data_IF_418009797183
#
_entry.id   IF_418009797183
#
_cell.length_a   1.000
_cell.length_b   1.000
_cell.length_c   1.000
_cell.angle_alpha   90.00
_cell.angle_beta   90.00
_cell.angle_gamma   90.00
#
_symmetry.space_group_name_H-M   'P 1'
#
loop_
_entity.id
_entity.type
_entity.pdbx_description
1 polymer ?
#
# COMPACT_ATOMS: atom_id res chain seq x y z
N UNK A 1 42.18 22.57 26.36
CA UNK A 1 42.79 20.69 25.79
C UNK A 1 41.57 20.13 25.26
N UNK A 2 41.92 19.95 23.58
CA UNK A 2 41.31 18.65 22.89
C UNK A 2 41.64 17.60 23.37
N UNK A 3 41.17 16.07 23.66
CA UNK A 3 41.66 14.82 23.52
C UNK A 3 42.01 14.45 22.48
N UNK A 4 42.67 13.45 22.30
CA UNK A 4 43.48 12.92 20.90
C UNK A 4 42.69 11.76 20.22
N UNK A 5 42.45 11.96 19.14
CA UNK A 5 42.13 10.72 17.90
C UNK A 5 42.53 9.28 17.93
N UNK A 6 42.05 8.47 17.93
CA UNK A 6 42.61 6.91 17.71
C UNK A 6 42.81 6.78 15.78
N UNK A 7 43.89 5.58 16.44
CA UNK A 7 44.93 5.61 15.02
C UNK A 7 43.98 4.48 13.80
N UNK A 8 44.39 5.16 12.61
CA UNK A 8 44.15 4.90 11.47
C UNK A 8 43.94 2.92 11.15
N UNK A 9 43.17 2.54 10.88
CA UNK A 9 43.44 0.89 10.42
C UNK A 9 43.66 0.93 8.82
N UNK A 10 44.71 0.56 8.80
CA UNK A 10 44.89 -0.14 7.42
C UNK A 10 43.99 -1.24 6.17
N UNK A 11 43.49 -0.58 5.12
CA UNK A 11 43.31 -0.86 3.84
C UNK A 11 43.07 -2.12 3.67
N UNK A 12 41.94 -2.97 3.34
CA UNK A 12 42.59 -4.27 2.64
C UNK A 12 42.33 -4.44 1.32
N UNK A 13 42.86 -5.02 0.51
CA UNK A 13 43.65 -5.28 -0.63
C UNK A 13 42.55 -5.90 -1.59
N UNK A 14 42.47 -6.27 -2.69
CA UNK A 14 41.32 -7.01 -3.53
C UNK A 14 41.63 -8.04 -4.13
N UNK A 15 40.66 -9.21 -3.50
CA UNK A 15 40.78 -10.71 -3.73
C UNK A 15 40.40 -11.08 -4.94
N UNK A 16 41.39 -11.58 -5.88
CA UNK A 16 40.93 -12.48 -7.17
C UNK A 16 40.45 -13.33 -7.09
N UNK A 17 39.84 -14.21 -7.68
CA UNK A 17 39.33 -15.55 -7.87
C UNK A 17 38.69 -15.63 -8.56
N UNK A 18 38.86 -15.70 -9.98
CA UNK A 18 38.96 -16.83 -10.78
C UNK A 18 37.65 -17.65 -11.51
N UNK A 19 37.78 -17.47 -12.53
CA UNK A 19 36.39 -17.99 -13.51
C UNK A 19 36.59 -19.38 -13.89
N UNK A 20 35.87 -20.55 -13.79
CA UNK A 20 35.80 -21.71 -14.13
C UNK A 20 34.77 -21.62 -15.28
N UNK A 21 35.32 -22.37 -16.24
CA UNK A 21 35.23 -22.22 -17.82
C UNK A 21 33.75 -23.61 -17.62
N UNK A 22 32.60 -23.06 -17.99
CA UNK A 22 31.75 -25.02 -18.71
C UNK A 22 31.43 -24.79 -20.30
N UNK A 23 31.77 -25.27 -21.10
CA UNK A 23 31.39 -24.82 -22.69
C UNK A 23 30.47 -25.63 -22.99
N UNK A 24 29.79 -25.02 -24.53
CA UNK A 24 28.63 -25.68 -25.21
C UNK A 24 27.95 -26.67 -24.71
N UNK A 25 26.63 -26.53 -25.15
CA UNK A 25 26.19 -27.70 -26.84
C UNK A 25 25.28 -26.55 -27.52
N UNK A 26 25.81 -26.23 -29.27
CA UNK A 26 24.94 -25.52 -30.35
C UNK A 26 23.38 -26.67 -30.74
N UNK A 27 22.95 -25.95 -31.15
CA UNK A 27 21.87 -26.69 -32.06
C UNK A 27 21.45 -25.17 -32.62
N UNK A 28 20.77 -25.54 -34.17
CA UNK A 28 20.91 -24.24 -35.49
C UNK A 28 19.45 -24.00 -35.74
N UNK A 29 19.35 -22.44 -36.49
CA UNK A 29 18.46 -22.28 -37.42
C UNK A 29 16.64 -22.78 -37.82
N UNK A 30 15.97 -21.87 -37.89
CA UNK A 30 15.50 -21.55 -39.07
C UNK A 30 14.49 -20.31 -39.43
N UNK A 31 14.07 -20.22 -40.20
CA UNK A 31 13.36 -18.84 -40.52
C UNK A 31 11.86 -18.92 -40.99
N UNK A 32 10.95 -18.17 -40.45
CA UNK A 32 9.99 -17.66 -41.67
C UNK A 32 9.04 -16.68 -41.29
N UNK A 33 9.36 -15.64 -42.57
CA UNK A 33 7.96 -14.47 -42.69
C UNK A 33 6.88 -15.22 -43.04
N UNK A 34 5.32 -14.04 -42.37
CA UNK A 34 4.63 -14.14 -43.48
C UNK A 34 3.44 -12.86 -43.22
N UNK A 35 3.38 -11.50 -43.40
CA UNK A 35 2.25 -10.43 -43.57
C UNK A 35 1.30 -11.05 -44.59
N UNK A 36 0.37 -9.62 -43.80
CA UNK A 36 -1.17 -9.45 -44.75
C UNK A 36 -1.91 -9.67 -43.24
N UNK A 37 -3.79 -8.93 -43.23
CA UNK A 37 -3.66 -7.97 -43.77
C UNK A 37 -5.48 -7.40 -42.80
N UNK A 38 -5.75 -5.89 -43.37
CA UNK A 38 -6.44 -5.32 -42.63
C UNK A 38 -7.90 -6.20 -42.53
N UNK A 39 -8.78 -5.76 -42.30
CA UNK A 39 -9.66 -4.14 -41.54
C UNK A 39 -11.27 -4.62 -40.83
N UNK A 40 -11.75 -3.47 -40.28
CA UNK A 40 -13.08 -3.11 -39.67
C UNK A 40 -13.21 -3.44 -38.38
N UNK A 41 -13.61 -2.44 -37.53
CA UNK A 41 -13.88 -1.85 -36.30
C UNK A 41 -15.14 -2.80 -35.62
N UNK A 42 -15.46 -3.49 -34.31
CA UNK A 42 -16.68 -3.02 -33.37
C UNK A 42 -15.98 -2.51 -32.28
N UNK A 43 -16.45 -1.00 -32.31
CA UNK A 43 -16.73 -0.39 -30.76
C UNK A 43 -17.49 -0.94 -30.52
N UNK A 44 -17.12 -1.39 -29.03
CA UNK A 44 -17.62 -1.76 -27.84
C UNK A 44 -16.75 -1.17 -26.19
N UNK A 45 -17.58 -0.85 -25.45
CA UNK A 45 -16.95 -0.20 -24.25
C UNK A 45 -16.32 -1.31 -23.54
N UNK A 46 -14.86 -1.05 -23.55
CA UNK A 46 -13.92 -1.51 -22.95
C UNK A 46 -14.00 -1.64 -21.81
N UNK A 47 -14.56 -2.68 -20.70
CA UNK A 47 -14.50 -1.95 -18.90
C UNK A 47 -12.78 -2.07 -18.74
N UNK A 48 -12.54 -1.72 -18.04
CA UNK A 48 -11.12 -0.70 -17.24
C UNK A 48 -10.83 -1.94 -17.00
N UNK A 49 -10.44 -3.35 -17.03
CA UNK A 49 -9.57 -4.49 -16.96
C UNK A 49 -8.41 -4.87 -16.57
N UNK A 50 -7.90 -3.68 -17.13
CA UNK A 50 -6.08 -3.63 -17.66
C UNK A 50 -5.41 -2.97 -16.49
N UNK A 51 -6.06 -1.75 -16.16
CA UNK A 51 -5.07 -0.96 -14.86
C UNK A 51 -5.21 -1.35 -13.47
N UNK A 52 -6.16 -2.53 -13.10
CA UNK A 52 -6.15 -2.88 -12.05
C UNK A 52 -5.22 -4.71 -11.62
N UNK A 53 -4.22 -4.79 -13.00
CA UNK A 53 -3.31 -5.59 -12.86
C UNK A 53 -2.22 -5.29 -12.01
N UNK A 54 -2.14 -4.28 -11.65
CA UNK A 54 -0.35 -3.36 -11.85
C UNK A 54 -0.78 -2.70 -10.08
N UNK A 55 -1.21 -2.87 -9.27
CA UNK A 55 -1.07 -2.61 -7.79
C UNK A 55 -0.66 -3.63 -7.31
N UNK A 56 -0.38 -4.97 -7.65
CA UNK A 56 0.42 -5.78 -7.22
C UNK A 56 1.90 -5.28 -6.97
N UNK A 57 2.44 -4.90 -8.37
CA UNK A 57 3.95 -4.37 -8.35
C UNK A 57 4.23 -3.61 -7.35
N UNK A 58 3.52 -2.71 -7.04
CA UNK A 58 3.94 -1.73 -5.27
C UNK A 58 4.03 -2.19 -4.26
N UNK A 59 3.60 -3.51 -3.74
CA UNK A 59 3.38 -4.52 -2.90
C UNK A 59 4.66 -4.98 -3.20
N UNK A 60 4.98 -5.93 -4.36
CA UNK A 60 6.10 -6.78 -4.05
C UNK A 60 7.40 -5.78 -3.50
N UNK A 61 7.50 -4.81 -3.96
CA UNK A 61 8.63 -3.72 -3.52
C UNK A 61 8.09 -3.46 -2.09
N UNK A 62 7.28 -3.42 -1.79
CA UNK A 62 7.15 -3.18 -0.16
C UNK A 62 7.11 -4.28 0.84
N UNK A 63 7.37 -5.37 0.28
CA UNK A 63 7.49 -6.74 0.94
C UNK A 63 8.73 -7.89 0.74
N UNK A 64 9.39 -7.58 -0.18
CA UNK A 64 10.73 -8.31 -0.74
C UNK A 64 12.01 -7.54 -0.12
N UNK A 65 11.83 -6.01 -0.01
CA UNK A 65 13.13 -5.55 -0.67
C UNK A 65 13.40 -4.48 0.65
N UNK A 66 12.97 -3.66 1.39
CA UNK A 66 13.62 -2.75 2.06
C UNK A 66 13.21 -2.34 3.68
N UNK A 67 12.70 -2.88 4.31
CA UNK A 67 11.72 -3.02 5.53
C UNK A 67 11.03 -1.20 5.81
N UNK A 68 10.56 -0.92 4.64
CA UNK A 68 10.36 0.65 4.47
C UNK A 68 8.98 0.86 5.89
N UNK A 69 8.71 2.15 6.08
CA UNK A 69 7.98 2.69 6.94
C UNK A 69 6.25 2.43 6.10
N UNK A 70 5.32 2.05 6.60
CA UNK A 70 3.73 2.32 6.15
C UNK A 70 3.47 3.38 5.94
N UNK A 71 4.09 4.32 6.56
CA UNK A 71 3.69 5.76 5.57
C UNK A 71 3.82 6.20 4.27
N UNK A 72 5.47 5.53 3.91
CA UNK A 72 5.94 5.50 2.82
C UNK A 72 5.51 4.78 1.53
N UNK A 73 4.25 3.22 1.73
CA UNK A 73 3.29 3.13 1.21
C UNK A 73 2.19 3.58 0.95
N UNK A 74 1.30 4.23 2.15
CA UNK A 74 0.47 4.94 1.56
C UNK A 74 0.79 6.59 1.36
N UNK A 75 1.38 7.03 1.35
CA UNK A 75 2.27 8.31 0.26
C UNK A 75 2.28 8.08 -1.04
N UNK A 76 3.14 6.66 -1.10
CA UNK A 76 3.10 6.45 -2.77
C UNK A 76 1.53 5.86 -3.34
N UNK A 77 1.03 5.44 -2.69
CA UNK A 77 -0.58 5.27 -3.28
C UNK A 77 -1.35 6.28 -3.85
N UNK A 78 -1.28 7.17 -2.17
CA UNK A 78 -1.60 9.00 -2.87
C UNK A 78 -1.31 10.03 -3.96
N UNK A 79 -0.12 9.18 -3.91
CA UNK A 79 1.20 9.90 -4.98
C UNK A 79 0.42 9.23 -6.64
N UNK A 80 -0.08 8.17 -6.76
CA UNK A 80 -0.45 7.58 -8.11
C UNK A 80 -1.77 8.40 -8.08
N UNK A 81 -2.81 7.94 -7.20
CA UNK A 81 -4.01 8.50 -7.08
C UNK A 81 -4.25 9.87 -7.15
N UNK A 82 -3.77 10.78 -6.97
CA UNK A 82 -3.47 11.83 -7.18
C UNK A 82 -3.07 12.44 -8.57
N UNK A 83 -1.87 11.79 -9.43
CA UNK A 83 -1.23 12.11 -10.53
C UNK A 83 -2.94 11.77 -11.45
N UNK A 84 -3.04 10.07 -11.61
CA UNK A 84 -3.72 9.84 -12.84
C UNK A 84 -5.51 10.51 -12.45
N UNK A 85 -5.55 11.45 -10.89
CA UNK A 85 -7.03 12.41 -11.60
C UNK A 85 -6.54 13.46 -12.83
N UNK A 86 -5.02 13.93 -12.70
CA UNK A 86 -4.97 14.57 -13.86
C UNK A 86 -4.24 14.77 -14.96
N UNK A 87 -3.93 13.22 -15.39
CA UNK A 87 -2.81 12.70 -16.40
C UNK A 87 -3.69 11.10 -16.75
N UNK A 88 -3.81 11.08 -17.91
CA UNK A 88 -4.64 9.84 -18.56
C UNK A 88 -3.07 9.18 -18.40
N UNK A 89 -2.42 7.88 -18.28
CA UNK A 89 -1.94 7.29 -18.06
C UNK A 89 -2.10 5.80 -18.72
N UNK A 90 -0.82 5.63 -19.75
CA UNK A 90 -0.89 4.33 -20.34
C UNK A 90 -0.43 3.37 -19.91
N UNK A 91 -1.10 1.94 -19.81
CA UNK A 91 -0.78 0.57 -18.97
C UNK A 91 0.41 -0.01 -19.07
N UNK A 92 1.51 0.76 -19.97
CA UNK A 92 2.79 -0.20 -19.52
C UNK A 92 3.61 0.67 -19.36
N UNK A 93 3.11 2.33 -19.09
CA UNK A 93 3.79 3.68 -18.22
C UNK A 93 3.04 3.40 -16.62
N UNK A 94 2.25 2.29 -16.24
CA UNK A 94 1.74 2.43 -14.93
C UNK A 94 2.61 1.97 -13.84
N UNK A 95 3.42 0.91 -14.76
CA UNK A 95 4.45 0.39 -13.12
C UNK A 95 6.13 1.19 -12.98
N UNK A 96 6.09 1.67 -13.91
CA UNK A 96 6.76 3.01 -14.04
C UNK A 96 6.61 3.78 -13.01
N UNK A 97 5.43 4.77 -13.01
CA UNK A 97 4.81 5.59 -12.50
C UNK A 97 4.63 4.76 -10.92
N UNK A 98 4.38 3.68 -10.38
CA UNK A 98 4.22 3.46 -9.11
C UNK A 98 5.73 3.40 -8.47
N UNK A 99 6.46 2.34 -9.53
CA UNK A 99 7.94 2.78 -8.87
C UNK A 99 8.70 3.84 -8.44
N UNK A 100 7.98 4.89 -9.07
CA UNK A 100 8.61 6.38 -9.19
C UNK A 100 8.19 7.04 -7.94
N UNK A 101 6.68 6.77 -7.86
CA UNK A 101 5.86 7.61 -6.83
C UNK A 101 6.38 6.81 -5.41
N UNK A 102 7.05 5.50 -5.38
CA UNK A 102 7.37 5.02 -4.03
C UNK A 102 8.93 5.81 -3.63
N UNK A 103 9.27 5.66 -5.00
CA UNK A 103 10.65 6.12 -4.53
C UNK A 103 10.09 7.82 -3.85
N UNK A 104 9.72 8.74 -4.52
CA UNK A 104 9.17 9.75 -4.23
C UNK A 104 8.74 9.86 -2.58
N UNK A 105 7.87 9.16 -2.42
CA UNK A 105 7.30 9.05 -1.04
C UNK A 105 8.66 8.52 -0.41
N UNK A 106 9.03 7.64 -0.45
CA UNK A 106 10.66 7.22 0.46
C UNK A 106 11.35 8.16 0.75
N UNK A 107 11.94 8.96 -0.62
CA UNK A 107 12.31 10.58 0.06
C UNK A 107 11.70 11.67 1.01
N UNK A 108 10.86 11.24 0.79
CA UNK A 108 9.56 12.08 2.18
C UNK A 108 9.74 11.89 3.39
N UNK A 109 9.42 10.51 3.59
CA UNK A 109 8.80 9.60 4.74
C UNK A 109 10.36 9.40 5.49
N UNK A 110 11.10 8.52 4.62
CA UNK A 110 12.22 7.84 5.45
C UNK A 110 13.59 8.60 5.65
N UNK A 111 13.48 7.93 6.91
CA UNK A 111 15.13 9.52 7.51
C UNK A 111 16.45 8.88 6.65
N UNK A 112 16.35 7.80 5.95
CA UNK A 112 17.55 6.90 4.77
C UNK A 112 16.74 6.57 3.98
N UNK A 113 16.60 7.07 2.60
CA UNK A 113 15.50 6.96 1.33
C UNK A 113 17.12 5.93 0.54
N UNK A 114 16.58 4.74 0.08
CA UNK A 114 17.32 4.59 -0.65
C UNK A 114 17.89 5.25 -1.91
N UNK A 115 18.87 4.96 -2.68
CA UNK A 115 19.37 5.82 -3.26
C UNK A 115 18.48 4.92 -5.12
N UNK A 116 18.60 6.04 -6.24
CA UNK A 116 17.95 5.08 -7.49
C UNK A 116 18.24 4.19 -8.06
N UNK A 117 19.57 4.35 -7.71
CA UNK A 117 20.27 2.91 -8.19
C UNK A 117 19.55 1.24 -7.24
N UNK A 118 19.29 1.45 -6.17
CA UNK A 118 18.92 1.21 -5.86
C UNK A 118 17.32 0.52 -6.45
N UNK A 119 16.60 1.14 -6.89
CA UNK A 119 15.43 1.17 -7.42
C UNK A 119 15.00 0.58 -8.49
N UNK A 120 16.07 0.75 -9.54
CA UNK A 120 16.65 0.46 -10.89
C UNK A 120 16.73 -1.03 -10.59
N UNK A 121 17.67 -1.29 -9.75
CA UNK A 121 17.87 -2.90 -9.44
C UNK A 121 16.71 -4.16 -8.42
N UNK A 122 15.62 -2.82 -7.80
CA UNK A 122 14.76 -4.13 -7.35
C UNK A 122 13.82 -4.43 -8.97
N UNK A 123 13.70 -3.05 -9.78
CA UNK A 123 12.94 -3.44 -10.61
C UNK A 123 13.38 -4.36 -12.02
N UNK A 124 13.84 -5.22 -11.46
CA UNK A 124 15.60 -6.10 -12.22
C UNK A 124 15.68 -5.07 -13.64
N UNK A 125 15.83 -4.02 -13.60
CA UNK A 125 16.71 -2.71 -14.38
C UNK A 125 15.74 -2.84 -16.08
N UNK A 126 14.22 -2.97 -15.79
CA UNK A 126 13.21 -2.92 -16.56
C UNK A 126 13.18 -1.24 -17.62
N UNK A 127 13.50 -0.49 -16.50
CA UNK A 127 13.46 0.95 -16.72
C UNK A 127 14.87 1.84 -16.91
N UNK A 128 15.16 2.51 -17.49
CA UNK A 128 16.69 3.65 -17.65
C UNK A 128 16.45 4.48 -16.33
N UNK A 129 17.42 4.70 -16.18
CA UNK A 129 17.83 5.72 -14.98
C UNK A 129 17.05 7.42 -15.43
N UNK A 130 17.27 7.63 -16.61
CA UNK A 130 16.58 8.78 -17.81
C UNK A 130 15.49 8.70 -17.25
N UNK A 131 14.20 8.05 -17.33
CA UNK A 131 13.21 7.17 -17.65
C UNK A 131 12.42 7.30 -16.21
N UNK A 132 12.79 7.11 -15.32
CA UNK A 132 12.78 7.05 -14.05
C UNK A 132 12.69 8.50 -13.35
N UNK A 133 13.85 8.70 -13.76
CA UNK A 133 14.07 10.56 -13.69
C UNK A 133 13.03 11.74 -14.35
N UNK A 134 12.60 11.35 -15.48
CA UNK A 134 11.77 12.13 -16.51
C UNK A 134 10.62 11.95 -15.61
N UNK A 135 9.89 10.64 -15.26
CA UNK A 135 9.03 10.40 -14.37
C UNK A 135 8.72 11.11 -13.38
N UNK A 136 9.75 11.36 -12.67
CA UNK A 136 9.99 11.47 -10.96
C UNK A 136 9.27 13.69 -11.45
N UNK A 137 10.15 13.56 -11.93
CA UNK A 137 10.22 15.42 -12.40
C UNK A 137 8.39 15.62 -12.94
N UNK A 138 7.96 14.93 -13.84
CA UNK A 138 6.80 14.83 -13.90
C UNK A 138 5.52 15.11 -13.02
N UNK A 139 5.60 13.67 -12.25
CA UNK A 139 4.96 13.85 -10.95
C UNK A 139 5.04 14.89 -10.49
N UNK A 140 5.92 15.57 -9.94
CA UNK A 140 6.18 16.53 -8.89
C UNK A 140 5.79 17.44 -9.38
N UNK A 141 5.77 18.29 -10.66
CA UNK A 141 5.59 19.15 -11.56
C UNK A 141 3.74 18.98 -12.16
N UNK A 142 3.04 17.98 -12.08
CA UNK A 142 1.59 18.09 -12.45
C UNK A 142 1.17 17.96 -10.96
N UNK A 143 1.96 17.49 -9.77
CA UNK A 143 1.33 17.66 -8.25
C UNK A 143 1.92 18.94 -7.49
N UNK A 144 1.78 20.02 -8.54
CA UNK A 144 2.74 21.43 -8.00
C UNK A 144 3.55 21.12 -6.73
N UNK A 145 4.51 20.26 -6.76
CA UNK A 145 5.17 19.96 -5.57
C UNK A 145 4.25 19.52 -4.24
N UNK A 146 2.77 19.40 -4.49
CA UNK A 146 2.00 19.53 -3.21
C UNK A 146 1.49 18.20 -2.67
N UNK A 147 2.90 17.45 -2.17
CA UNK A 147 2.96 16.20 -2.11
C UNK A 147 2.71 15.38 -0.87
N UNK A 148 2.24 16.56 0.01
CA UNK A 148 1.70 16.61 1.53
C UNK A 148 0.95 15.97 1.56
N UNK A 149 0.34 14.87 1.72
CA UNK A 149 -1.12 14.28 1.26
C UNK A 149 -1.07 13.61 2.49
N UNK A 150 -2.73 13.93 3.07
CA UNK A 150 -3.38 13.51 4.68
C UNK A 150 -3.25 11.76 4.28
N UNK A 151 -2.53 10.93 4.79
CA UNK A 151 -2.72 9.56 4.75
C UNK A 151 -3.35 9.05 6.15
N UNK A 152 -4.38 7.55 5.86
CA UNK A 152 -5.23 7.08 6.62
C UNK A 152 -4.31 6.80 7.98
N UNK A 153 -3.17 6.03 7.58
CA UNK A 153 -2.17 5.70 8.58
C UNK A 153 -1.57 6.44 9.57
N UNK A 154 -1.52 7.92 9.09
CA UNK A 154 -1.48 8.99 10.47
C UNK A 154 -2.73 9.27 11.59
N UNK A 155 -3.68 8.95 10.77
CA UNK A 155 -5.19 9.03 11.74
C UNK A 155 -5.10 7.95 12.66
N UNK A 156 -5.19 6.73 12.38
CA UNK A 156 -4.89 5.00 12.31
C UNK A 156 -3.85 5.58 13.61
N UNK A 157 -2.96 5.46 13.98
CA UNK A 157 -1.84 5.84 14.32
C UNK A 157 -2.72 6.26 15.92
N UNK A 158 -3.05 7.33 15.41
CA UNK A 158 -3.52 8.74 16.51
C UNK A 158 -4.85 8.19 17.44
N UNK A 159 -5.73 7.55 16.58
CA UNK A 159 -6.45 6.87 17.39
C UNK A 159 -6.66 6.20 18.16
N UNK A 160 -6.18 5.01 17.60
CA UNK A 160 -5.22 3.85 18.41
C UNK A 160 -4.81 4.16 19.64
N UNK A 161 -3.56 5.45 19.63
CA UNK A 161 -3.07 6.00 21.27
C UNK A 161 -4.20 6.45 22.05
N UNK A 162 -5.22 6.79 21.37
CA UNK A 162 -6.70 7.77 22.10
C UNK A 162 -6.92 6.61 23.19
N UNK A 163 -7.17 5.31 22.59
CA UNK A 163 -7.92 4.38 23.06
C UNK A 163 -7.13 3.38 23.86
N UNK A 164 -5.54 3.61 24.00
CA UNK A 164 -4.84 2.73 24.30
C UNK A 164 -4.79 1.28 23.82
N UNK A 165 -4.79 1.42 22.57
CA UNK A 165 -5.19 0.10 21.64
C UNK A 165 -3.42 -0.72 22.30
N UNK A 166 -3.44 -2.11 22.23
CA UNK A 166 -2.42 -2.89 22.19
C UNK A 166 -2.01 -3.15 21.07
N UNK A 167 -0.48 -3.21 20.71
CA UNK A 167 -0.20 -3.84 19.16
C UNK A 167 -0.96 -4.60 18.34
N UNK A 168 -1.25 -5.53 19.09
CA UNK A 168 -1.87 -6.73 18.26
C UNK A 168 -3.32 -6.11 17.25
N UNK A 169 -3.52 -5.25 18.42
CA UNK A 169 -5.06 -3.86 18.03
C UNK A 169 -5.23 -3.13 16.84
N UNK A 170 -3.49 -2.62 17.21
CA UNK A 170 -3.77 -1.74 16.13
C UNK A 170 -2.86 -2.67 14.74
N UNK A 171 -2.17 -3.01 15.08
CA UNK A 171 -1.84 -4.25 13.78
C UNK A 171 -3.06 -4.86 12.28
N UNK A 172 -4.41 -5.30 13.63
CA UNK A 172 -5.62 -5.71 12.85
C UNK A 172 -6.28 -4.20 12.55
N UNK A 173 -6.13 -3.35 12.78
CA UNK A 173 -6.26 -2.34 12.08
C UNK A 173 -5.86 -1.85 11.09
N UNK A 174 -4.44 -2.10 11.37
CA UNK A 174 -3.75 -1.80 9.85
C UNK A 174 -4.11 -2.57 9.16
N UNK A 175 -4.26 -3.90 9.04
CA UNK A 175 -4.27 -5.02 8.14
C UNK A 175 -5.65 -4.44 7.46
N UNK A 176 -6.77 -4.15 8.22
CA UNK A 176 -8.21 -3.43 7.28
C UNK A 176 -8.02 -2.62 6.43
N UNK A 177 -6.96 -1.48 7.18
CA UNK A 177 -6.87 -0.03 5.93
C UNK A 177 -6.09 -0.13 5.31
N UNK A 178 -5.09 -1.12 5.26
CA UNK A 178 -4.23 -1.57 4.02
C UNK A 178 -4.88 -2.05 2.85
N UNK A 179 -5.68 -2.81 3.40
CA UNK A 179 -6.87 -3.63 2.48
C UNK A 179 -7.60 -2.93 1.38
N UNK A 180 -7.67 -1.62 2.17
CA UNK A 180 -8.24 -0.52 1.21
C UNK A 180 -7.41 0.16 0.24
N UNK A 181 -6.18 0.10 -0.17
CA UNK A 181 -5.29 0.77 -0.94
C UNK A 181 -5.49 -0.05 -2.37
N UNK A 182 -5.81 -1.46 -1.77
CA UNK A 182 -5.91 -2.47 -3.34
C UNK A 182 -7.55 -1.82 -4.10
N UNK A 183 -8.10 -1.32 -3.17
CA UNK A 183 -9.88 -1.10 -3.80
C UNK A 183 -9.66 0.47 -4.47
N UNK A 184 -10.35 0.60 -5.62
CA UNK A 184 -10.59 1.66 -6.43
C UNK A 184 -11.70 2.62 -5.31
N UNK A 185 -12.77 2.04 -4.62
CA UNK A 185 -14.36 2.48 -4.35
C UNK A 185 -13.74 2.68 -2.77
N UNK A 186 -12.34 2.85 -2.29
CA UNK A 186 -12.23 3.63 -0.93
C UNK A 186 -11.51 4.96 -1.49
N UNK A 187 -11.04 5.08 -2.42
CA UNK A 187 -10.44 6.82 -3.34
C UNK A 187 -10.70 8.06 -2.57
N UNK A 188 -12.42 7.75 -2.86
CA UNK A 188 -12.54 8.89 -2.90
C UNK A 188 -13.21 9.02 -0.99
N UNK A 189 -12.95 8.05 -0.45
CA UNK A 189 -12.95 8.34 1.36
C UNK A 189 -11.73 9.33 1.65
N UNK A 190 -12.64 10.30 2.53
CA UNK A 190 -11.57 11.07 3.60
C UNK A 190 -10.32 9.83 4.19
N UNK A 191 -9.01 10.83 4.16
CA UNK A 191 -8.18 9.42 4.98
C UNK A 191 -8.65 9.56 6.92
N UNK A 192 -9.12 10.58 7.32
CA UNK A 192 -9.36 10.34 8.46
C UNK A 192 -10.47 9.59 8.75
N UNK A 193 -11.02 9.46 7.86
CA UNK A 193 -12.97 8.37 7.94
C UNK A 193 -12.00 6.99 7.68
N UNK A 194 -11.61 6.90 6.67
CA UNK A 194 -11.34 5.28 6.79
C UNK A 194 -10.01 4.88 7.67
N UNK A 195 -9.38 5.85 8.51
CA UNK A 195 -8.98 5.54 9.76
C UNK A 195 -10.01 5.19 10.38
N UNK A 196 -10.93 5.90 10.67
CA UNK A 196 -11.99 5.67 12.01
C UNK A 196 -12.79 4.52 11.97
N UNK A 197 -12.86 4.44 10.55
CA UNK A 197 -14.01 3.24 10.00
C UNK A 197 -12.80 2.00 10.42
N UNK A 198 -12.09 1.84 10.06
CA UNK A 198 -11.01 0.27 10.17
C UNK A 198 -11.01 0.38 11.49
N UNK A 199 -11.18 1.80 12.09
CA UNK A 199 -10.53 1.51 13.79
C UNK A 199 -11.88 0.71 14.44
N UNK A 200 -12.96 1.01 14.22
CA UNK A 200 -14.23 1.08 14.89
C UNK A 200 -14.56 -0.36 14.58
N UNK A 201 -14.32 -0.84 12.85
CA UNK A 201 -14.70 -2.37 12.78
C UNK A 201 -13.80 -3.02 14.16
N UNK A 202 -12.33 -3.03 13.85
CA UNK A 202 -11.48 -3.54 14.75
C UNK A 202 -11.85 -3.89 16.02
N UNK A 203 -11.95 -2.74 17.01
CA UNK A 203 -12.99 -2.36 18.05
C UNK A 203 -13.92 -3.62 18.36
N UNK A 204 -15.25 -3.38 17.21
CA UNK A 204 -16.10 -4.58 17.14
C UNK A 204 -15.74 -5.76 17.16
N UNK A 205 -14.79 -6.23 16.08
CA UNK A 205 -13.68 -7.79 15.56
C UNK A 205 -13.28 -8.07 17.58
N UNK A 206 -13.15 -7.51 18.10
CA UNK A 206 -12.51 -7.75 19.56
C UNK A 206 -13.17 -7.96 20.94
N UNK A 207 -14.86 -7.18 20.66
CA UNK A 207 -15.49 -7.01 21.81
C UNK A 207 -14.61 -5.77 22.74
N UNK A 208 -14.56 -4.41 22.27
CA UNK A 208 -13.95 -3.79 22.85
C UNK A 208 -14.75 -2.53 21.83
N UNK A 209 -15.47 -2.42 21.77
CA UNK A 209 -16.71 -1.85 21.31
C UNK A 209 -17.05 -0.27 22.49
N UNK A 210 -16.93 -1.09 23.75
CA UNK A 210 -17.18 -0.09 24.49
C UNK A 210 -16.69 1.49 24.33
N UNK A 211 -15.03 0.99 23.39
CA UNK A 211 -14.18 2.27 23.13
C UNK A 211 -15.10 3.13 21.85
N UNK A 212 -16.08 3.10 21.17
CA UNK A 212 -16.84 3.66 20.53
C UNK A 212 -16.53 5.04 20.70
N UNK A 213 -17.46 5.45 22.26
CA UNK A 213 -17.69 7.17 22.19
C UNK A 213 -16.19 7.88 22.46
N UNK A 214 -15.28 6.90 23.10
CA UNK A 214 -13.91 7.99 22.57
C UNK A 214 -13.45 8.17 21.42
N UNK A 215 -13.60 7.12 20.76
CA UNK A 215 -13.11 7.30 19.44
C UNK A 215 -13.84 8.08 18.14
N UNK A 216 -15.10 8.25 18.21
CA UNK A 216 -16.02 9.25 18.19
C UNK A 216 -15.87 10.89 18.79
N UNK A 217 -15.30 11.00 19.85
CA UNK A 217 -14.89 12.18 20.77
C UNK A 217 -13.55 13.03 19.93
N UNK A 218 -12.67 12.05 19.45
CA UNK A 218 -11.32 12.30 19.13
C UNK A 218 -11.35 12.22 17.31
N UNK A 219 -12.11 11.56 16.51
CA UNK A 219 -12.08 11.22 15.72
C UNK A 219 -13.22 12.03 15.05
N UNK A 220 -13.85 13.06 15.33
CA UNK A 220 -15.01 13.90 14.97
C UNK A 220 -16.02 13.33 14.34
N UNK A 221 -15.90 11.78 13.90
CA UNK A 221 -17.33 11.21 13.39
C UNK A 221 -18.06 10.17 14.50
N UNK A 222 -19.42 10.33 13.76
CA UNK A 222 -20.53 9.59 15.15
C UNK A 222 -20.40 7.85 14.50
N UNK A 223 -20.71 7.37 15.32
CA UNK A 223 -20.58 5.86 14.76
C UNK A 223 -21.61 5.54 13.88
N UNK A 224 -22.59 6.36 14.04
CA UNK A 224 -23.40 6.10 12.84
C UNK A 224 -23.39 6.74 11.45
N UNK A 225 -22.41 7.32 11.15
CA UNK A 225 -21.52 7.95 10.04
C UNK A 225 -20.43 7.05 9.60
N UNK A 226 -19.91 6.45 10.23
CA UNK A 226 -18.88 5.22 10.06
C UNK A 226 -19.52 3.80 10.12
N UNK A 227 -20.45 3.49 10.65
CA UNK A 227 -21.11 2.31 9.90
C UNK A 227 -21.79 2.01 8.72
N UNK A 228 -21.85 2.97 7.51
CA UNK A 228 -21.90 2.56 6.00
C UNK A 228 -20.53 1.94 5.90
N UNK A 229 -19.28 2.82 5.86
CA UNK A 229 -18.36 2.21 5.80
C UNK A 229 -17.87 1.03 6.53
N UNK A 230 -17.90 0.77 7.73
CA UNK A 230 -17.84 -0.44 8.82
C UNK A 230 -18.32 -1.57 8.14
N UNK A 231 -19.11 -1.78 7.19
CA UNK A 231 -20.02 -2.84 6.26
C UNK A 231 -18.98 -2.84 5.39
N UNK A 232 -18.85 -2.14 4.43
CA UNK A 232 -17.88 -2.16 3.24
C UNK A 232 -16.75 -3.09 3.42
N UNK A 233 -15.87 -2.30 4.74
CA UNK A 233 -14.96 -2.78 5.39
C UNK A 233 -15.26 -4.09 5.57
N UNK A 234 -16.17 -4.60 5.98
CA UNK A 234 -16.24 -6.15 7.03
C UNK A 234 -16.68 -7.11 6.17
N UNK A 235 -16.94 -6.48 4.93
CA UNK A 235 -17.47 -7.42 3.53
C UNK A 235 -15.82 -7.47 2.54
N UNK A 236 -15.52 -6.38 2.75
CA UNK A 236 -13.97 -6.51 1.64
C UNK A 236 -12.74 -7.86 2.67
N UNK A 237 -12.73 -8.16 3.94
CA UNK A 237 -12.83 -8.80 4.50
C UNK A 237 -13.09 -10.13 4.35
N UNK A 238 -14.36 -10.23 3.68
CA UNK A 238 -15.18 -11.59 3.60
C UNK A 238 -15.34 -12.58 2.38
N UNK A 239 -14.50 -11.37 1.70
CA UNK A 239 -14.11 -11.84 -0.03
C UNK A 239 -12.80 -12.29 0.22
N UNK A 240 -12.55 -13.83 0.73
CA UNK A 240 -11.39 -14.13 0.59
C UNK A 240 -11.11 -14.19 -1.17
N UNK A 241 -10.01 -13.64 -0.96
CA UNK A 241 -8.61 -14.43 -2.17
C UNK A 241 -9.42 -14.51 -3.41
N UNK A 242 -9.82 -13.38 -4.60
CA UNK A 242 -9.64 -13.66 -5.70
C UNK A 242 -7.84 -12.80 -5.55
N UNK A 243 -7.17 -14.03 -6.37
CA UNK A 243 -5.94 -13.89 -6.95
C UNK A 243 -5.14 -12.38 -6.22
N UNK A 244 -5.64 -11.65 -6.72
CA UNK A 244 -5.11 -10.53 -6.17
C UNK A 244 -4.69 -9.58 -5.23
N UNK A 245 -5.31 -10.06 -4.03
CA UNK A 245 -5.01 -9.55 -2.60
C UNK A 245 -3.99 -10.46 -1.73
N UNK A 246 -3.32 -11.00 -2.72
CA UNK A 246 -2.24 -12.08 -1.47
C UNK A 246 -1.27 -11.75 -1.19
N UNK A 247 -1.11 -10.19 -1.38
CA UNK A 247 0.10 -9.70 -0.46
C UNK A 247 0.10 -9.33 0.78
N UNK A 248 -0.78 -8.05 0.92
CA UNK A 248 -1.15 -7.63 2.18
C UNK A 248 -1.77 -9.03 3.03
N UNK A 249 -2.31 -9.77 2.18
CA UNK A 249 -3.29 -10.93 3.12
C UNK A 249 -1.73 -11.64 3.62
N UNK A 250 -0.96 -11.93 2.87
CA UNK A 250 0.41 -12.72 3.12
C UNK A 250 1.30 -12.21 4.31
N UNK A 251 1.42 -10.83 4.30
CA UNK A 251 2.21 -9.81 5.00
C UNK A 251 1.62 -10.13 6.51
N UNK A 252 0.20 -9.39 6.49
CA UNK A 252 -0.36 -9.70 7.58
C UNK A 252 -0.86 -10.84 8.38
N UNK A 253 -0.55 -12.28 7.63
CA UNK A 253 -0.66 -13.56 8.41
C UNK A 253 0.83 -13.85 8.68
N UNK A 254 1.93 -13.23 8.50
CA UNK A 254 2.62 -13.71 9.59
C UNK A 254 2.79 -13.70 10.83
N UNK A 255 4.01 -13.98 11.54
CA UNK A 255 4.12 -13.92 12.96
C UNK A 255 4.29 -12.74 13.28
N UNK A 256 5.50 -11.57 12.57
CA UNK A 256 5.62 -10.37 12.92
C UNK A 256 4.43 -9.71 13.10
N UNK A 257 3.40 -10.36 12.60
CA UNK A 257 2.22 -9.22 12.35
C UNK A 257 1.30 -9.91 13.24
N UNK A 258 1.33 -10.50 14.12
CA UNK A 258 0.40 -11.37 14.95
C UNK A 258 -0.56 -12.09 14.81
N UNK A 259 -0.24 -12.81 13.12
CA UNK A 259 -1.08 -14.01 12.30
C UNK A 259 -2.83 -13.02 12.45
N UNK A 260 -2.64 -11.33 12.41
CA UNK A 260 -4.14 -10.71 12.41
C UNK A 260 -5.11 -11.70 11.37
N UNK A 261 -4.97 -12.04 10.00
CA UNK A 261 -5.36 -12.25 9.36
C UNK A 261 -6.35 -13.81 9.93
N UNK A 262 -6.34 -14.38 10.93
CA UNK A 262 -6.37 -15.46 11.40
C UNK A 262 -7.99 -14.82 12.31
N UNK A 263 -8.28 -13.63 12.51
CA UNK A 263 -9.11 -13.66 13.60
C UNK A 263 -10.20 -13.03 12.28
N UNK A 264 -11.48 -14.09 12.73
CA UNK A 264 -12.29 -14.07 11.47
C UNK A 264 -12.84 -12.38 11.18
N UNK A 265 -13.46 -12.03 10.50
CA UNK A 265 -14.40 -11.27 9.85
C UNK A 265 -15.87 -11.62 10.77
N UNK A 266 -16.82 -10.17 10.60
CA UNK A 266 -17.93 -10.28 11.85
C UNK A 266 -19.17 -10.78 10.58
N UNK A 267 -19.82 -11.85 11.04
CA UNK A 267 -20.97 -12.21 10.42
C UNK A 267 -21.70 -11.23 10.38
N UNK A 268 -22.46 -10.50 9.08
CA UNK A 268 -23.21 -9.26 9.28
C UNK A 268 -24.72 -9.14 10.52
N UNK A 269 -25.45 -10.41 10.42
CA UNK A 269 -26.21 -10.31 11.38
C UNK A 269 -26.22 -9.57 13.01
N UNK A 270 -24.49 -10.32 13.11
CA UNK A 270 -23.56 -9.60 14.39
C UNK A 270 -23.39 -8.24 14.06
N UNK A 271 -22.81 -7.77 13.03
CA UNK A 271 -22.21 -6.80 13.35
C UNK A 271 -23.09 -5.44 13.49
N UNK A 272 -24.26 -5.87 12.71
CA UNK A 272 -25.41 -5.19 13.00
C UNK A 272 -25.95 -4.72 14.17
N UNK A 273 -26.37 -5.96 14.98
CA UNK A 273 -26.36 -5.82 16.31
C UNK A 273 -25.55 -5.08 17.06
N UNK A 274 -24.38 -5.28 16.66
CA UNK A 274 -23.65 -4.08 17.83
C UNK A 274 -23.38 -2.91 17.17
N UNK A 275 -23.99 -2.78 16.27
CA UNK A 275 -23.95 -1.23 15.54
C UNK A 275 -25.22 -0.36 16.40
N UNK A 276 -26.34 -1.37 16.15
CA UNK A 276 -27.90 -0.92 16.81
C UNK A 276 -27.80 -0.83 18.14
N UNK A 277 -26.81 -1.85 18.89
CA UNK A 277 -26.91 -1.75 20.34
C UNK A 277 -26.16 -0.32 20.80
N UNK A 278 -24.88 -0.28 20.36
CA UNK A 278 -24.66 1.20 20.11
C UNK A 278 -24.93 2.11 20.12
N UNK A 279 -25.68 2.42 19.00
CA UNK A 279 -27.13 3.29 18.64
C UNK A 279 -27.67 3.53 19.75
N UNK A 280 -28.61 2.40 20.38
CA UNK A 280 -29.40 2.42 21.48
C UNK A 280 -28.82 2.89 22.74
N UNK A 281 -27.32 2.63 23.53
CA UNK A 281 -27.10 2.89 24.44
C UNK A 281 -26.53 4.33 24.43
N UNK A 282 -26.46 4.97 23.68
CA UNK A 282 -26.53 6.40 23.17
C UNK A 282 -27.95 7.41 23.39
N UNK A 283 -29.20 6.68 23.01
CA UNK A 283 -30.13 6.97 22.90
C UNK A 283 -30.72 7.50 24.93
N UNK A 284 -30.13 6.43 25.63
CA UNK A 284 -30.61 6.38 27.16
C UNK A 284 -29.67 7.25 27.87
N UNK A 285 -28.98 8.33 26.85
CA UNK A 285 -27.84 8.86 27.71
C UNK A 285 -28.58 10.19 28.00
N UNK A 286 -29.60 11.02 27.15
CA UNK A 286 -30.02 12.57 27.13
C UNK A 286 -31.25 12.14 27.84
#
# INVERSE_FOLDING_TARGET
MPLPLPPQSSKPEPRKSQSSKIVSSDYDYDQTEKMGENDQAKISPSSPKGMLKKRSAFEDLTNMSFEMNHETLYLAVKLVDHYLMEVVCKKDKLQLLGSTAFMIAAKFEEPCPPCLDDFLYICDDIYRRDEMLAMEINILQTLKFDINIPIAYHFLRRYARCVHANMKTLTLSRFICEMTLQEYDYIQERASKLAAGSFLLTLYMKGLGHWAPTLEYYSGYKTSELHPLVRRLNVLLTFKSCDRLKTVYSKYSHQAFFEVTKIPPLGMLKLEKIMKSDHEAKGLAL
#
